data_IF_833488030011
#
_entry.id   IF_833488030011
#
_cell.length_a   1.000
_cell.length_b   1.000
_cell.length_c   1.000
_cell.angle_alpha   90.00
_cell.angle_beta   90.00
_cell.angle_gamma   90.00
#
_symmetry.space_group_name_H-M   'P 1'
#
loop_
_entity.id
_entity.type
_entity.pdbx_description
1 polymer ?
#
# COMPACT_ATOMS: atom_id res chain seq x y z
N UNK A 1 -15.03 12.22 11.85
CA UNK A 1 -13.96 11.59 10.73
C UNK A 1 -14.24 11.55 9.16
N UNK A 2 -13.78 11.99 8.46
CA UNK A 2 -13.73 12.15 6.94
C UNK A 2 -13.11 10.77 6.22
N UNK A 3 -14.52 10.29 6.25
CA UNK A 3 -14.24 8.83 5.43
C UNK A 3 -14.08 8.87 4.41
N UNK A 4 -13.75 9.45 3.48
CA UNK A 4 -13.07 9.87 1.84
C UNK A 4 -11.61 9.50 1.70
N UNK A 5 -11.61 8.36 0.77
CA UNK A 5 -10.17 7.84 0.37
C UNK A 5 -9.46 9.14 -0.29
N UNK A 6 -8.84 8.81 0.09
CA UNK A 6 -7.29 10.20 -0.37
C UNK A 6 -6.18 9.91 -0.37
N UNK A 7 -5.25 10.18 -1.83
CA UNK A 7 -3.75 9.33 -1.25
C UNK A 7 -3.34 9.97 0.28
N UNK A 8 -2.27 8.92 0.56
CA UNK A 8 -1.71 9.30 2.08
C UNK A 8 -2.88 9.22 3.11
N UNK A 9 -3.84 8.19 2.49
CA UNK A 9 -4.75 7.75 3.74
C UNK A 9 -4.59 5.84 4.03
N UNK A 10 -4.73 5.27 5.07
CA UNK A 10 -5.12 4.20 5.15
C UNK A 10 -6.02 3.62 4.79
N UNK A 11 -6.20 2.68 4.32
CA UNK A 11 -7.15 1.69 4.04
C UNK A 11 -6.97 0.55 5.29
N UNK A 12 -7.66 -0.08 6.36
CA UNK A 12 -7.53 -0.56 7.76
C UNK A 12 -8.38 -1.87 7.35
N UNK A 13 -8.28 -3.27 7.18
CA UNK A 13 -9.25 -4.22 6.48
C UNK A 13 -10.19 -3.88 8.22
N UNK A 14 -11.50 -4.15 7.91
CA UNK A 14 -12.26 -4.84 8.79
C UNK A 14 -12.02 -6.47 9.28
N UNK A 15 -12.03 -6.78 10.69
CA UNK A 15 -11.80 -8.30 11.15
C UNK A 15 -12.97 -8.83 10.28
N UNK A 16 -14.10 -8.81 9.57
CA UNK A 16 -15.26 -9.86 8.42
C UNK A 16 -14.62 -9.29 7.24
N UNK A 17 -13.41 -9.03 6.90
CA UNK A 17 -12.70 -9.19 5.85
C UNK A 17 -12.54 -10.48 5.34
N UNK A 18 -13.12 -10.97 4.58
CA UNK A 18 -12.91 -12.87 4.16
C UNK A 18 -11.60 -12.86 3.08
N UNK A 19 -11.68 -12.35 2.73
CA UNK A 19 -10.42 -11.78 1.06
C UNK A 19 -9.74 -12.11 1.79
N UNK A 20 -8.89 -13.41 1.05
CA UNK A 20 -7.46 -13.56 1.82
C UNK A 20 -5.77 -13.02 1.00
N UNK A 21 -6.44 -12.07 0.07
CA UNK A 21 -5.75 -10.80 -0.07
C UNK A 21 -5.34 -10.21 0.99
N UNK A 22 -6.76 -9.32 1.64
CA UNK A 22 -6.58 -8.30 2.29
C UNK A 22 -7.04 -8.39 3.88
N UNK A 23 -7.40 -9.72 4.21
CA UNK A 23 -7.59 -10.16 5.61
C UNK A 23 -6.40 -9.58 6.46
N UNK A 24 -7.03 -8.37 7.52
CA UNK A 24 -6.13 -7.40 8.43
C UNK A 24 -5.10 -6.95 7.38
N UNK A 25 -5.62 -6.49 6.16
CA UNK A 25 -4.12 -5.95 5.18
C UNK A 25 -4.54 -4.44 5.73
N UNK A 26 -3.31 -3.61 6.28
CA UNK A 26 -3.15 -2.39 5.57
C UNK A 26 -2.58 -1.79 4.24
N UNK A 27 -3.31 -0.62 3.71
CA UNK A 27 -3.38 -0.41 2.68
C UNK A 27 -2.75 0.96 2.38
N UNK A 28 -2.04 1.25 2.03
CA UNK A 28 -1.66 3.12 1.72
C UNK A 28 -2.20 3.39 0.18
N UNK A 29 -3.17 4.08 0.20
CA UNK A 29 -3.38 4.59 -1.06
C UNK A 29 -2.40 5.64 -1.55
N UNK A 30 -2.37 5.02 -2.14
CA UNK A 30 -1.00 6.09 -3.47
C UNK A 30 -1.32 6.99 -4.06
N UNK A 31 -2.44 6.45 -5.24
CA UNK A 31 -3.45 7.53 -5.75
C UNK A 31 -4.82 7.23 -5.86
N UNK A 32 -5.13 7.87 -6.03
CA UNK A 32 -6.99 8.35 -6.15
C UNK A 32 -7.26 9.31 -6.52
N UNK A 33 -7.93 8.87 -7.68
CA UNK A 33 -9.04 10.06 -8.86
C UNK A 33 -10.36 9.37 -8.83
N UNK A 34 -11.57 10.32 -9.03
CA UNK A 34 -12.71 9.95 -9.25
C UNK A 34 -13.27 8.94 -10.89
N UNK A 35 -12.11 9.63 -11.56
CA UNK A 35 -12.64 8.98 -12.40
C UNK A 35 -11.49 7.71 -13.14
N UNK A 36 -10.17 8.05 -12.63
CA UNK A 36 -9.51 6.81 -12.76
C UNK A 36 -9.37 5.30 -12.20
N UNK A 37 -9.77 5.63 -10.43
CA UNK A 37 -10.21 4.74 -9.31
C UNK A 37 -9.08 4.69 -8.81
N UNK A 38 -8.44 4.20 -7.99
CA UNK A 38 -7.39 3.98 -6.86
C UNK A 38 -6.42 3.11 -6.79
N UNK A 39 -5.01 3.35 -6.79
CA UNK A 39 -4.09 2.83 -6.49
C UNK A 39 -3.89 2.80 -5.20
N UNK A 40 -3.34 1.44 -4.27
CA UNK A 40 -2.54 1.02 -2.97
C UNK A 40 -1.84 0.08 -3.04
N UNK A 41 -0.78 0.21 -1.82
CA UNK A 41 0.17 -1.01 -1.19
C UNK A 41 -0.38 -1.60 0.00
N UNK A 42 -0.38 -3.25 -0.33
CA UNK A 42 0.03 -3.12 1.40
C UNK A 42 0.44 -3.28 1.94
N UNK A 43 0.99 -2.96 3.23
CA UNK A 43 2.09 -2.56 3.98
C UNK A 43 2.65 -3.21 4.78
N UNK A 44 1.91 -4.64 5.27
CA UNK A 44 1.96 -5.58 6.43
C UNK A 44 1.97 -7.15 5.43
N UNK A 45 2.70 -7.25 4.23
CA UNK A 45 2.82 -8.63 3.63
C UNK A 45 3.93 -8.42 3.51
N UNK A 46 5.12 -8.53 4.57
CA UNK A 46 6.75 -8.88 3.91
C UNK A 46 6.77 -10.79 3.49
N UNK A 47 7.43 -9.99 2.26
CA UNK A 47 8.05 -11.62 1.64
C UNK A 47 9.07 -12.35 2.44
N UNK A 48 9.53 -14.03 2.07
CA UNK A 48 10.64 -14.10 2.25
C UNK A 48 12.18 -13.75 1.52
N UNK A 49 11.68 -12.73 0.22
CA UNK A 49 12.60 -12.68 -0.37
C UNK A 49 13.15 -11.30 -0.05
N UNK A 50 14.43 -11.66 -0.15
CA UNK A 50 15.39 -10.26 0.76
C UNK A 50 15.49 -9.50 -0.44
N UNK A 51 15.47 -7.81 -0.94
CA UNK A 51 15.84 -6.64 -1.44
C UNK A 51 16.57 -7.20 -2.06
N UNK A 52 18.28 -7.60 -1.89
CA UNK A 52 19.34 -7.63 -2.66
C UNK A 52 19.20 -8.85 -3.62
N UNK A 53 18.23 -10.25 -3.20
CA UNK A 53 18.06 -10.72 -4.34
C UNK A 53 17.81 -10.67 -5.70
N UNK A 54 16.81 -9.82 -6.16
CA UNK A 54 15.61 -8.78 -7.21
C UNK A 54 16.60 -7.65 -7.64
N UNK A 55 17.28 -6.69 -6.73
CA UNK A 55 17.16 -5.31 -6.64
C UNK A 55 19.07 -4.82 -6.11
N UNK A 56 20.17 -5.95 -6.35
CA UNK A 56 21.20 -6.03 -5.59
C UNK A 56 21.68 -4.45 -5.01
N UNK A 57 21.62 -3.53 -6.31
CA UNK A 57 22.25 -2.40 -6.00
C UNK A 57 21.22 -1.22 -5.03
N UNK A 58 19.97 -1.76 -4.55
CA UNK A 58 19.24 -0.83 -3.62
C UNK A 58 19.45 -1.44 -2.36
N UNK A 59 20.25 -2.86 -2.27
CA UNK A 59 20.04 -3.37 -0.63
C UNK A 59 20.50 -2.52 0.44
N UNK A 60 21.54 -1.56 0.37
CA UNK A 60 22.14 -0.73 1.28
C UNK A 60 21.04 -0.10 1.87
N UNK A 61 20.12 0.30 0.87
CA UNK A 61 18.89 1.92 1.04
C UNK A 61 17.89 0.86 1.62
N UNK A 62 17.47 -0.32 1.68
CA UNK A 62 16.30 -0.91 1.86
C UNK A 62 15.75 -1.00 3.51
N UNK A 63 14.98 -0.32 4.10
CA UNK A 63 14.76 -0.08 5.69
C UNK A 63 14.12 -1.97 5.98
N UNK A 64 14.59 -1.74 7.18
CA UNK A 64 14.39 -3.14 7.78
C UNK A 64 12.61 -3.39 7.79
N UNK A 65 12.27 -5.04 7.86
CA UNK A 65 13.15 -5.56 7.61
C UNK A 65 13.50 -5.72 5.41
N UNK A 66 14.57 -6.04 5.66
CA UNK A 66 15.21 -5.48 3.86
C UNK A 66 14.79 -6.60 3.05
N UNK A 67 13.33 -7.03 3.06
CA UNK A 67 12.66 -8.17 1.89
C UNK A 67 11.84 -7.55 0.89
N UNK A 68 11.60 -8.01 0.07
CA UNK A 68 10.12 -7.53 -0.43
C UNK A 68 8.53 -7.27 0.12
N UNK A 69 8.38 -6.88 0.08
CA UNK A 69 6.69 -6.74 0.48
C UNK A 69 5.59 -7.27 -0.79
N UNK A 70 4.39 -7.66 -0.51
CA UNK A 70 3.78 -7.88 -1.11
C UNK A 70 2.42 -7.23 -1.34
N UNK A 71 2.58 -6.57 -2.49
CA UNK A 71 1.94 -5.19 -2.51
C UNK A 71 0.39 -4.94 -2.69
N UNK A 72 -0.09 -6.07 -3.42
CA UNK A 72 -1.19 -6.29 -3.49
C UNK A 72 -1.24 -7.57 -4.99
N UNK A 73 -2.67 -8.04 -5.47
CA UNK A 73 -2.71 -9.06 -6.66
C UNK A 73 -2.93 -8.45 -7.72
N UNK A 74 -2.27 -7.03 -7.77
CA UNK A 74 -2.21 -6.92 -9.61
C UNK A 74 -0.96 -6.60 -9.86
N UNK A 75 -0.26 -7.40 -11.06
CA UNK A 75 1.22 -7.21 -11.54
C UNK A 75 1.88 -7.31 -10.35
N UNK A 76 2.26 -8.76 -9.68
CA UNK A 76 3.12 -9.36 -8.94
C UNK A 76 4.13 -9.32 -9.84
N UNK A 77 4.80 -9.49 -10.89
CA UNK A 77 5.77 -9.01 -11.25
C UNK A 77 6.39 -7.73 -11.84
N UNK A 78 5.98 -6.79 -11.25
CA UNK A 78 6.33 -5.52 -11.15
C UNK A 78 6.82 -5.02 -9.57
N UNK A 79 7.41 -4.13 -9.95
CA UNK A 79 8.19 -3.10 -8.53
C UNK A 79 7.51 -2.39 -8.31
N UNK A 80 7.15 -1.52 -7.09
CA UNK A 80 6.94 -0.19 -7.12
C UNK A 80 7.70 0.01 -5.37
N UNK A 81 8.48 1.42 -5.56
CA UNK A 81 8.86 1.61 -4.39
C UNK A 81 8.34 2.58 -3.72
N UNK A 82 8.37 2.93 -2.09
CA UNK A 82 8.10 4.16 -1.58
C UNK A 82 9.30 4.39 -0.97
N UNK A 83 9.43 5.53 -0.92
CA UNK A 83 10.83 6.57 -0.29
C UNK A 83 10.41 7.63 0.63
N UNK A 84 11.06 7.78 1.34
CA UNK A 84 11.05 9.04 2.74
C UNK A 84 12.46 9.63 1.93
N UNK A 85 12.76 11.13 1.64
CA UNK A 85 13.19 12.05 1.43
C UNK A 85 12.96 13.10 1.84
N UNK A 86 13.32 13.53 2.94
CA UNK A 86 13.30 14.90 3.87
C UNK A 86 14.14 15.92 3.20
N UNK A 87 13.68 16.95 3.28
CA UNK A 87 14.27 18.29 2.66
C UNK A 87 13.17 18.84 2.28
N UNK A 88 13.54 20.09 1.00
CA UNK A 88 12.84 20.68 -0.32
C UNK A 88 13.09 20.46 -1.20
N UNK A 89 14.05 19.68 -1.88
CA UNK A 89 14.66 19.76 -2.99
C UNK A 89 13.40 17.82 -3.61
N UNK A 90 12.95 17.81 -5.12
CA UNK A 90 12.52 16.61 -5.77
C UNK A 90 14.20 15.82 -6.08
N UNK A 91 14.62 15.08 -6.29
CA UNK A 91 15.55 14.36 -6.95
C UNK A 91 15.09 13.81 -8.13
N UNK A 92 15.52 13.35 -9.30
CA UNK A 92 15.01 12.71 -10.36
C UNK A 92 14.92 11.54 -10.09
N UNK A 93 13.83 11.18 -10.32
CA UNK A 93 13.76 9.55 -10.14
C UNK A 93 12.66 9.65 -8.87
N UNK A 94 12.62 10.53 -7.65
CA UNK A 94 11.08 10.42 -6.80
C UNK A 94 10.16 11.41 -6.90
N UNK A 95 9.04 11.07 -6.63
CA UNK A 95 7.86 11.90 -6.99
C UNK A 95 6.76 11.80 -5.63
N UNK A 96 7.10 12.86 -5.13
CA UNK A 96 6.20 13.26 -3.53
C UNK A 96 4.50 12.36 -4.19
N UNK A 97 4.20 11.74 -3.21
CA UNK A 97 2.83 11.44 -3.04
C UNK A 97 1.56 12.53 -3.18
N UNK A 98 1.00 13.03 -3.91
CA UNK A 98 -0.06 14.32 -3.92
C UNK A 98 -0.94 14.36 -2.83
N UNK A 99 -1.65 15.17 -1.90
CA UNK A 99 -2.27 15.37 -1.19
C UNK A 99 -2.15 14.62 0.60
N UNK A 100 -0.53 14.59 0.38
CA UNK A 100 -0.32 13.62 1.80
C UNK A 100 -0.01 14.12 2.87
N UNK A 101 -0.08 15.75 3.19
CA UNK A 101 0.81 16.83 4.30
C UNK A 101 1.34 15.93 5.16
N UNK A 102 0.06 14.71 5.85
CA UNK A 102 0.57 13.70 7.12
C UNK A 102 2.26 13.12 7.38
N UNK A 103 2.07 12.81 5.42
CA UNK A 103 3.10 11.46 5.63
C UNK A 103 4.60 12.44 4.90
N UNK A 104 4.71 13.97 5.10
CA UNK A 104 5.18 14.47 4.88
C UNK A 104 6.86 14.05 3.98
N UNK A 105 6.90 14.39 2.59
CA UNK A 105 8.32 13.72 1.61
C UNK A 105 8.43 12.25 1.55
N UNK A 106 6.87 11.43 1.69
CA UNK A 106 6.89 10.17 1.35
C UNK A 106 6.58 10.08 -0.52
N UNK A 107 7.26 9.71 -1.21
CA UNK A 107 7.06 9.18 -2.23
C UNK A 107 7.34 7.89 -3.33
N UNK A 108 6.86 8.06 -4.18
CA UNK A 108 6.87 7.00 -5.26
C UNK A 108 8.31 7.26 -5.84
N UNK A 109 9.68 6.15 -5.76
CA UNK A 109 10.73 6.22 -6.16
C UNK A 109 10.95 5.40 -7.47
N UNK A 110 11.42 5.96 -9.03
CA UNK A 110 11.72 5.08 -10.05
C UNK A 110 13.32 4.13 -9.56
N UNK A 111 12.62 2.92 -9.46
CA UNK A 111 13.50 1.72 -9.47
C UNK A 111 14.99 1.58 -10.58
N UNK A 112 14.29 1.98 -11.87
CA UNK A 112 15.44 2.59 -13.03
C UNK A 112 16.56 3.53 -12.86
N UNK A 113 16.12 4.27 -11.93
CA UNK A 113 16.86 5.81 -11.81
C UNK A 113 18.66 5.38 -10.72
N UNK A 114 19.78 5.32 -11.04
CA UNK A 114 20.92 4.77 -10.35
C UNK A 114 20.93 5.47 -9.05
N UNK A 115 20.72 4.15 -8.11
CA UNK A 115 20.90 4.73 -6.55
C UNK A 115 21.71 5.45 -5.80
N UNK A 116 23.11 5.67 -6.66
CA UNK A 116 23.78 6.86 -6.66
C UNK A 116 23.60 7.98 -6.24
N UNK A 117 22.32 8.44 -7.26
CA UNK A 117 21.82 9.92 -7.37
C UNK A 117 20.89 10.20 -6.66
N UNK A 118 20.22 9.16 -5.82
CA UNK A 118 19.16 9.19 -4.89
C UNK A 118 19.72 9.01 -3.48
N UNK A 119 20.31 7.77 -2.81
CA UNK A 119 20.98 7.14 -1.59
C UNK A 119 21.37 8.55 -0.84
N UNK A 120 22.27 9.69 -1.19
CA UNK A 120 22.17 10.84 -0.45
C UNK A 120 21.18 11.60 0.65
N UNK A 121 20.30 11.18 -0.11
CA UNK A 121 18.80 12.24 -0.27
C UNK A 121 17.68 11.07 1.11
N UNK A 122 18.04 9.69 0.40
CA UNK A 122 16.71 8.59 0.85
C UNK A 122 17.06 8.34 2.46
N UNK A 123 15.91 8.60 2.88
CA UNK A 123 16.22 8.43 4.69
C UNK A 123 15.36 6.93 4.92
N UNK A 124 14.74 6.07 4.18
CA UNK A 124 13.87 4.91 4.16
C UNK A 124 13.60 4.78 3.11
N UNK A 125 13.52 3.10 2.67
CA UNK A 125 12.85 2.63 1.17
C UNK A 125 12.25 1.30 1.49
N UNK A 126 11.14 1.11 1.00
CA UNK A 126 10.66 -0.52 1.21
C UNK A 126 9.93 -0.34 -0.38
N UNK A 127 10.35 -1.92 -1.00
CA UNK A 127 9.81 -2.20 -2.27
C UNK A 127 8.68 -3.45 -2.06
N UNK A 128 7.78 -3.40 -3.01
CA UNK A 128 6.78 -3.60 -2.98
C UNK A 128 6.72 -4.66 -4.35
N UNK A 129 6.19 -5.64 -4.28
CA UNK A 129 5.78 -6.68 -5.51
C UNK A 129 4.27 -5.91 -5.73
N UNK A 130 3.96 -6.14 -6.94
CA UNK A 130 2.65 -5.54 -7.27
C UNK A 130 1.88 -4.24 -6.44
N UNK A 131 0.78 -4.61 -6.69
CA UNK A 131 -0.12 -3.18 -5.85
C UNK A 131 -1.58 -3.67 -5.80
N UNK A 132 -2.57 -3.20 -5.03
CA UNK A 132 -3.65 -3.08 -5.06
C UNK A 132 -4.19 -1.85 -5.97
N UNK A 133 -5.48 -2.71 -6.74
CA UNK A 133 -6.68 -1.79 -7.66
C UNK A 133 -7.63 -1.23 -7.33
N UNK A 134 -8.41 -0.25 -7.18
CA UNK A 134 -9.95 -0.54 -7.31
C UNK A 134 -10.17 0.62 -8.15
N UNK A 135 -11.40 0.01 -9.76
CA UNK A 135 -12.20 0.61 -10.44
C UNK A 135 -12.67 1.99 -9.60
N UNK A 136 -13.33 2.97 -10.73
CA UNK A 136 -13.97 4.29 -10.44
C UNK A 136 -15.14 3.62 -9.15
N UNK A 137 -15.24 4.38 -7.90
CA UNK A 137 -16.49 4.06 -7.29
C UNK A 137 -16.44 2.75 -6.89
N UNK A 138 -15.66 1.79 -6.51
CA UNK A 138 -15.36 0.32 -6.18
C UNK A 138 -14.79 0.71 -4.99
N UNK A 139 -14.37 1.58 -4.59
CA UNK A 139 -13.40 1.57 -3.18
C UNK A 139 -14.18 2.05 -2.41
N UNK A 140 -15.25 3.13 -2.58
CA UNK A 140 -16.04 3.82 -1.82
C UNK A 140 -17.37 3.05 -1.72
N UNK A 141 -17.84 2.12 -2.86
CA UNK A 141 -18.91 1.02 -2.54
C UNK A 141 -18.23 0.01 -1.15
N UNK A 142 -16.81 -0.21 -1.37
CA UNK A 142 -16.26 -1.40 -0.44
C UNK A 142 -16.43 -0.45 0.87
N UNK A 143 -15.96 0.76 1.19
CA UNK A 143 -16.07 1.62 2.45
C UNK A 143 -17.35 1.73 2.86
N UNK A 144 -18.68 1.93 2.12
CA UNK A 144 -19.49 1.75 2.35
C UNK A 144 -20.29 0.40 3.02
N UNK A 145 -19.89 -0.73 2.34
CA UNK A 145 -20.34 -1.92 2.98
C UNK A 145 -19.69 -2.19 3.62
N UNK A 146 -18.50 -1.78 4.32
CA UNK A 146 -17.80 -1.51 5.82
C UNK A 146 -16.90 -3.00 5.76
N UNK A 147 -15.81 -2.63 4.62
CA UNK A 147 -14.92 -3.58 4.27
C UNK A 147 -13.92 -2.39 4.94
N UNK A 148 -13.83 -1.39 5.14
CA UNK A 148 -12.61 -0.60 5.54
C UNK A 148 -12.89 0.34 6.08
N UNK A 149 -12.03 0.47 7.43
CA UNK A 149 -12.32 1.83 7.96
C UNK A 149 -10.58 2.72 7.15
N UNK A 150 -11.01 3.94 6.70
CA UNK A 150 -10.11 5.27 6.21
C UNK A 150 -9.51 5.76 7.56
N UNK A 151 -8.14 5.60 7.49
CA UNK A 151 -7.37 5.79 8.49
C UNK A 151 -6.35 6.83 8.51
N UNK A 152 -5.98 8.06 8.91
CA UNK A 152 -4.85 8.91 8.44
C UNK A 152 -3.58 8.29 8.99
N UNK A 153 -2.75 8.02 7.70
CA UNK A 153 -1.75 7.38 8.05
C UNK A 153 -0.40 8.09 8.22
N UNK A 154 0.70 7.37 9.61
CA UNK A 154 1.88 8.01 9.97
C UNK A 154 2.87 7.35 8.80
N UNK A 155 3.94 8.47 9.13
CA UNK A 155 5.04 8.13 8.22
C UNK A 155 5.69 6.61 8.95
N UNK A 156 5.60 6.59 9.96
CA UNK A 156 6.25 4.72 10.66
C UNK A 156 5.19 3.55 10.49
N UNK A 157 3.93 3.97 9.88
CA UNK A 157 3.41 2.64 9.42
C UNK A 157 3.76 2.50 7.96
N UNK A 158 4.23 3.22 7.32
CA UNK A 158 5.04 2.51 5.74
C UNK A 158 6.12 2.09 6.20
N UNK A 159 7.20 2.49 6.63
CA UNK A 159 8.24 1.66 7.19
C UNK A 159 8.15 0.83 8.84
N UNK A 160 7.50 0.39 9.50
CA UNK A 160 7.27 -0.33 10.25
C UNK A 160 8.01 -1.54 10.22
N UNK A 161 8.62 -1.88 11.52
CA UNK A 161 10.14 -2.73 12.17
C UNK A 161 9.53 -3.92 11.95
N UNK A 162 8.17 -3.93 12.31
CA UNK A 162 7.30 -5.62 12.67
C UNK A 162 5.99 -5.44 11.72
N UNK A 163 5.92 -5.38 10.48
CA UNK A 163 4.87 -4.95 9.74
C UNK A 163 3.43 -6.30 9.99
N UNK A 164 4.17 -7.08 10.64
CA UNK A 164 2.52 -8.68 11.05
C UNK A 164 1.85 -8.03 11.90
N UNK A 165 2.16 -6.65 12.88
CA UNK A 165 1.51 -6.39 13.93
C UNK A 165 0.73 -4.92 13.71
N UNK A 166 1.10 -4.40 12.22
CA UNK A 166 0.84 -3.18 11.77
C UNK A 166 -0.36 -2.86 11.37
N UNK A 167 -1.36 -3.83 11.92
CA UNK A 167 -3.09 -3.82 11.38
C UNK A 167 -3.46 -3.14 12.73
N UNK A 168 -2.94 -4.07 14.19
CA UNK A 168 -3.26 -4.19 15.70
C UNK A 168 -2.90 -2.55 15.75
N UNK A 169 -1.11 -2.44 15.18
CA UNK A 169 -1.26 -0.83 16.00
C UNK A 169 -1.69 0.00 15.76
N UNK A 170 -1.89 0.07 14.19
CA UNK A 170 -3.06 1.17 13.67
C UNK A 170 -4.16 1.40 14.26
N UNK A 171 -5.13 0.12 14.70
CA UNK A 171 -6.14 0.52 15.36
C UNK A 171 -6.09 0.91 16.53
N UNK A 172 -4.64 0.48 17.08
CA UNK A 172 -5.04 0.44 18.68
C UNK A 172 -4.77 1.90 19.21
N UNK A 173 -3.99 2.97 18.00
CA UNK A 173 -4.18 4.26 18.13
C UNK A 173 -5.23 5.14 17.62
N UNK A 174 -6.20 4.80 17.44
CA UNK A 174 -7.49 5.37 16.90
C UNK A 174 -8.31 5.23 18.40
N UNK A 175 -9.02 6.67 18.69
CA UNK A 175 -9.99 6.46 19.91
C UNK A 175 -11.37 5.26 19.23
N UNK A 176 -11.74 5.45 20.52
CA UNK A 176 -12.97 4.67 20.95
C UNK A 176 -13.41 3.16 20.22
N UNK A 177 -14.62 2.90 19.40
CA UNK A 177 -14.58 1.30 19.47
C UNK A 177 -13.30 0.75 18.43
N UNK A 178 -13.04 1.56 17.71
CA UNK A 178 -11.75 0.92 16.62
C UNK A 178 -10.53 0.27 17.46
N UNK A 179 -10.35 1.19 18.44
CA UNK A 179 -9.45 0.71 19.49
C UNK A 179 -9.68 -0.28 20.09
N UNK A 180 -10.50 -1.17 20.19
CA UNK A 180 -10.83 -3.01 20.85
C UNK A 180 -10.98 -3.55 19.63
N UNK A 181 -11.10 -3.22 18.37
CA UNK A 181 -10.77 -4.07 17.14
C UNK A 181 -9.53 -5.04 17.20
N UNK A 182 -8.52 -4.24 17.59
CA UNK A 182 -6.46 -4.48 17.40
C UNK A 182 -7.01 -5.32 19.04
N UNK A 183 -7.74 -5.97 19.74
CA UNK A 183 -7.87 -7.15 20.19
C UNK A 183 -9.00 -8.22 19.86
N UNK A 184 -9.30 -8.12 18.66
CA UNK A 184 -9.76 -9.44 17.68
C UNK A 184 -8.89 -10.53 17.34
N UNK A 185 -9.97 -11.59 17.82
CA UNK A 185 -8.80 -12.48 17.71
C UNK A 185 -8.50 -13.05 15.97
N UNK A 186 -7.59 -13.72 15.58
CA UNK A 186 -6.73 -14.01 14.39
C UNK A 186 -8.15 -14.84 13.86
N UNK A 187 -8.20 -15.75 14.54
CA UNK A 187 -9.31 -16.73 13.79
C UNK A 187 -10.41 -16.65 14.85
N UNK A 188 -11.55 -15.84 14.72
CA UNK A 188 -12.55 -15.69 15.49
C UNK A 188 -13.75 -16.95 15.33
N UNK A 189 -13.12 -17.91 14.79
CA UNK A 189 -14.08 -19.44 15.30
C UNK A 189 -13.31 -19.91 16.61
N UNK A 190 -12.51 -20.06 16.67
CA UNK A 190 -11.89 -20.27 18.21
C UNK A 190 -12.94 -19.82 19.54
N UNK A 191 -13.41 -18.76 19.59
CA UNK A 191 -14.05 -17.98 20.49
C UNK A 191 -15.81 -18.34 20.15
N UNK A 192 -16.08 -19.27 19.07
CA UNK A 192 -17.58 -19.85 19.04
C UNK A 192 -17.58 -21.23 20.20
N UNK A 193 -18.71 -21.04 20.95
CA UNK A 193 -18.89 -21.80 21.81
C UNK A 193 -20.01 -22.67 20.69
N UNK A 194 -19.87 -24.58 21.20
CA UNK A 194 -20.38 -25.38 20.09
C UNK A 194 -21.83 -25.07 20.15
N UNK A 195 -22.41 -24.64 19.39
CA UNK A 195 -23.78 -23.81 18.98
C UNK A 195 -23.83 -22.24 18.85
N UNK A 196 -23.12 -21.75 18.58
CA UNK A 196 -23.23 -19.94 17.95
C UNK A 196 -23.53 -20.01 16.45
N UNK A 197 -24.45 -19.55 15.55
CA UNK A 197 -24.57 -19.13 14.59
C UNK A 197 -23.67 -18.47 13.99
N UNK A 198 -23.24 -18.98 12.88
CA UNK A 198 -21.85 -17.97 12.38
C UNK A 198 -22.34 -17.02 11.75
N UNK A 199 -22.30 -15.46 11.68
CA UNK A 199 -22.37 -14.15 11.32
C UNK A 199 -22.43 -13.93 9.65
N UNK A 200 -23.37 -13.95 8.96
CA UNK A 200 -23.36 -14.09 7.14
C UNK A 200 -21.98 -13.37 6.85
N UNK A 201 -20.83 -13.53 6.59
CA UNK A 201 -19.65 -13.21 6.05
C UNK A 201 -20.04 -12.38 4.76
N UNK A 202 -19.99 -11.38 4.70
CA UNK A 202 -20.26 -10.82 3.13
C UNK A 202 -19.30 -11.58 2.10
N UNK A 203 -20.02 -11.80 0.98
CA UNK A 203 -19.13 -12.17 0.07
C UNK A 203 -19.04 -11.41 -0.90
N UNK A 204 -17.42 -10.69 -0.62
CA UNK A 204 -17.14 -9.65 -1.42
C UNK A 204 -16.18 -10.41 -2.36
N UNK A 205 -16.83 -10.15 -3.69
CA UNK A 205 -16.27 -10.78 -5.22
C UNK A 205 -15.78 -9.64 -5.63
N UNK A 206 -14.33 -8.90 -4.85
CA UNK A 206 -13.62 -8.38 -5.91
C UNK A 206 -13.17 -9.15 -7.34
N UNK A 207 -13.81 -8.01 -8.21
CA UNK A 207 -13.72 -8.11 -9.59
C UNK A 207 -12.60 -7.58 -10.18
N UNK A 208 -11.26 -7.59 -9.81
CA UNK A 208 -10.20 -7.50 -10.04
C UNK A 208 -10.15 -7.20 -11.73
N UNK A 209 -10.22 -5.58 -12.12
CA UNK A 209 -9.95 -5.00 -13.01
C UNK A 209 -8.91 -3.81 -13.38
N UNK A 210 -7.92 -4.38 -14.50
CA UNK A 210 -7.33 -3.10 -14.22
C UNK A 210 -7.39 -1.85 -14.70
N UNK A 211 -7.32 -0.67 -13.97
CA UNK A 211 -7.93 0.49 -14.14
C UNK A 211 -6.64 0.82 -15.49
N UNK A 212 -7.56 1.41 -16.36
CA UNK A 212 -7.14 1.84 -17.83
C UNK A 212 -5.96 2.41 -18.15
N UNK A 213 -5.98 3.21 -17.51
CA UNK A 213 -4.73 4.93 -17.56
C UNK A 213 -3.64 3.93 -16.97
N UNK A 214 -3.05 3.10 -16.11
CA UNK A 214 -1.90 3.04 -16.05
C UNK A 214 -0.89 2.14 -16.73
N UNK A 215 -0.75 1.72 -17.75
CA UNK A 215 -0.21 1.34 -18.60
C UNK A 215 0.79 2.64 -19.40
N UNK A 216 0.26 3.88 -18.97
CA UNK A 216 1.01 5.21 -19.67
C UNK A 216 1.99 5.82 -19.13
N UNK A 217 2.02 5.95 -17.42
CA UNK A 217 3.05 5.95 -16.80
C UNK A 217 4.10 5.32 -16.07
N UNK A 218 4.21 3.89 -16.41
CA UNK A 218 5.66 3.24 -16.57
C UNK A 218 5.65 2.80 -17.94
N UNK A 219 6.91 3.65 -18.48
CA UNK A 219 7.23 3.24 -19.58
C UNK A 219 8.30 2.28 -19.82
N UNK A 220 8.48 0.84 -20.28
CA UNK A 220 9.09 0.26 -20.65
C UNK A 220 10.78 0.29 -20.95
N UNK A 221 11.75 0.10 -20.23
CA UNK A 221 13.12 0.12 -20.61
C UNK A 221 13.07 0.09 -22.48
N UNK A 222 13.57 1.37 -23.04
CA UNK A 222 13.93 1.11 -24.08
C UNK A 222 13.25 1.90 -25.58
N UNK A 223 11.60 2.43 -25.31
CA UNK A 223 11.42 3.14 -26.25
C UNK A 223 11.79 5.00 -26.51
N UNK A 224 13.12 4.67 -27.13
CA UNK A 224 13.56 5.94 -27.57
C UNK A 224 12.47 6.68 -28.63
N UNK A 225 12.29 8.09 -28.47
CA UNK A 225 11.42 9.02 -29.47
C UNK A 225 11.90 8.62 -30.58
N UNK A 226 10.85 8.35 -31.73
CA UNK A 226 11.26 8.82 -32.96
C UNK A 226 11.49 9.66 -33.45
N UNK A 227 11.95 10.72 -33.80
CA UNK A 227 12.46 12.03 -34.84
C UNK A 227 11.72 12.30 -35.51
N UNK A 228 10.86 13.13 -35.96
CA UNK A 228 10.34 13.37 -37.20
C UNK A 228 11.10 13.50 -38.52
N UNK A 229 10.94 13.10 -39.64
CA UNK A 229 12.25 12.49 -40.28
C UNK A 229 11.63 14.24 -41.43
N UNK A 230 12.96 14.66 -42.04
CA UNK A 230 12.93 15.16 -43.06
C UNK A 230 11.62 15.16 -44.21
#
# INVERSE_FOLDING_TARGET
MGSDPKAGRLLVATPLLGDPNFKRAVVLIVEHEDEQGTLGVVLNRPTTVGVGQVLEQWTELATEPSVVFRGGPVAQNSALALALIPGKDEPVGWRALDGAPALARLGLLDLDTPPRLLAPAITSLRVYAGYAGWSPGQLEAEIDEGAWYVITAQPGDVFAADPDRLWRQVLRRQDGDLSFLATYPDDPTLNLSPGGTTPRTPRLRARWQRPPSYRARIRPPGSQPRSPGQ
#
